data_IF_166557763884
#
_entry.id   IF_166557763884
#
_cell.length_a   1.000
_cell.length_b   1.000
_cell.length_c   1.000
_cell.angle_alpha   90.00
_cell.angle_beta   90.00
_cell.angle_gamma   90.00
#
_symmetry.space_group_name_H-M   'P 1'
#
loop_
_entity.id
_entity.type
_entity.pdbx_description
1 polymer ?
#
# COMPACT_ATOMS: atom_id res chain seq x y z
N UNK A 1 -6.73 -38.96 -2.57
CA UNK A 1 -7.20 -37.68 -2.91
C UNK A 1 -7.46 -36.98 -4.29
N UNK A 2 -7.95 -37.04 -4.71
CA UNK A 2 -8.13 -36.44 -5.94
C UNK A 2 -8.32 -34.57 -5.48
N UNK A 3 -7.46 -34.19 -5.90
CA UNK A 3 -7.72 -32.64 -5.13
C UNK A 3 -7.81 -31.58 -6.84
N UNK A 4 -8.30 -32.25 -7.71
CA UNK A 4 -8.95 -31.26 -9.04
C UNK A 4 -10.44 -30.40 -8.63
N UNK A 5 -10.57 -30.42 -7.64
CA UNK A 5 -12.10 -29.71 -7.59
C UNK A 5 -11.66 -28.56 -6.07
N UNK A 6 -10.40 -28.72 -5.14
CA UNK A 6 -10.07 -27.92 -4.00
C UNK A 6 -9.91 -26.27 -5.30
N UNK A 7 -10.18 -25.48 -4.34
CA UNK A 7 -9.85 -23.92 -4.71
C UNK A 7 -8.08 -23.96 -5.03
N UNK A 8 -7.39 -23.19 -5.67
CA UNK A 8 -6.20 -23.18 -6.23
C UNK A 8 -5.78 -21.92 -5.42
N UNK A 9 -4.89 -21.73 -5.03
CA UNK A 9 -3.66 -20.18 -4.64
C UNK A 9 -3.29 -20.16 -5.76
N UNK A 10 -3.02 -19.60 -7.14
CA UNK A 10 -2.37 -18.80 -8.07
C UNK A 10 -1.59 -17.76 -8.32
N UNK A 11 -0.16 -17.81 -8.10
CA UNK A 11 0.26 -16.39 -8.35
C UNK A 11 0.20 -15.47 -9.51
N UNK A 12 -0.69 -14.76 -9.33
CA UNK A 12 -1.07 -13.90 -10.37
C UNK A 12 0.00 -12.89 -11.14
N UNK A 13 0.93 -12.62 -9.73
CA UNK A 13 1.83 -10.91 -10.42
C UNK A 13 3.08 -11.65 -9.14
N UNK A 14 4.06 -11.42 -9.20
CA UNK A 14 5.60 -10.49 -8.23
C UNK A 14 6.07 -9.90 -8.77
N UNK A 15 6.09 -8.71 -8.29
CA UNK A 15 7.01 -8.09 -8.27
C UNK A 15 8.47 -7.59 -7.13
N UNK A 16 9.68 -7.27 -7.33
CA UNK A 16 10.46 -6.85 -6.15
C UNK A 16 10.60 -5.36 -5.76
N UNK A 17 10.54 -5.31 -4.77
CA UNK A 17 10.75 -4.06 -4.30
C UNK A 17 12.06 -3.22 -3.31
N UNK A 18 12.71 -2.43 -3.11
CA UNK A 18 13.78 -2.07 -2.95
C UNK A 18 13.21 -0.95 -1.80
N UNK A 19 12.39 -1.63 -0.71
CA UNK A 19 12.29 -1.45 0.98
C UNK A 19 11.65 -2.81 1.23
N UNK A 20 11.54 -2.88 2.69
CA UNK A 20 10.77 -3.42 3.19
C UNK A 20 8.95 -3.80 3.05
N UNK A 21 8.65 -4.00 3.10
CA UNK A 21 6.84 -4.03 2.72
C UNK A 21 6.51 -4.64 4.51
N UNK A 22 5.47 -3.90 4.88
CA UNK A 22 4.88 -3.99 6.02
C UNK A 22 3.65 -4.17 6.23
N UNK A 23 3.07 -3.42 5.08
CA UNK A 23 1.86 -3.65 5.00
C UNK A 23 1.02 -3.34 3.69
N UNK A 24 -0.11 -4.13 2.98
CA UNK A 24 -0.48 -3.90 1.85
C UNK A 24 -2.04 -3.76 1.95
N UNK A 25 -2.71 -2.97 1.23
CA UNK A 25 -3.88 -2.65 1.15
C UNK A 25 -4.75 -2.45 0.05
N UNK A 26 -6.09 -2.79 -0.15
CA UNK A 26 -6.47 -2.01 -1.90
C UNK A 26 -6.83 -0.74 -1.48
N UNK A 27 -7.10 -0.01 -2.39
CA UNK A 27 -7.97 0.98 -2.39
C UNK A 27 -9.19 1.07 -2.87
N UNK A 28 -10.13 0.99 -1.89
CA UNK A 28 -11.41 1.13 -1.94
C UNK A 28 -12.33 1.15 -3.49
N UNK A 29 -12.63 0.41 -4.34
CA UNK A 29 -13.38 0.82 -5.85
C UNK A 29 -12.34 0.52 -6.75
N UNK A 30 -11.80 0.38 -7.03
CA UNK A 30 -10.32 0.56 -7.71
C UNK A 30 -9.55 -0.99 -7.83
N UNK A 31 -8.68 -1.10 -9.37
CA UNK A 31 -7.74 -2.15 -9.02
C UNK A 31 -5.99 -1.50 -8.58
N UNK A 32 -6.24 -0.36 -7.98
CA UNK A 32 -4.95 0.40 -7.20
C UNK A 32 -4.85 -1.01 -5.43
N UNK A 33 -3.94 -0.43 -5.23
CA UNK A 33 -3.15 -1.03 -3.79
C UNK A 33 -2.30 -0.16 -3.50
N UNK A 34 -1.91 -0.12 -1.89
CA UNK A 34 -0.67 0.68 -1.63
C UNK A 34 -0.21 -0.23 -0.91
N UNK A 35 1.19 -0.10 -0.75
CA UNK A 35 2.41 -0.63 0.03
C UNK A 35 3.00 0.01 0.90
N UNK A 36 2.83 -0.08 2.02
CA UNK A 36 3.60 0.51 3.05
C UNK A 36 5.17 -0.47 3.56
N UNK A 37 5.89 0.82 4.03
CA UNK A 37 7.03 0.14 4.33
C UNK A 37 8.09 0.85 4.96
N UNK A 38 9.59 0.09 4.78
CA UNK A 38 10.58 1.35 5.02
C UNK A 38 11.78 0.55 3.96
N UNK A 39 12.39 1.60 3.50
CA UNK A 39 14.03 1.85 2.76
C UNK A 39 15.17 0.92 3.98
N UNK A 40 16.21 0.34 3.15
CA UNK A 40 17.05 0.39 4.33
C UNK A 40 18.17 1.64 5.52
N UNK A 41 17.64 2.56 4.85
CA UNK A 41 18.16 3.83 5.10
C UNK A 41 16.93 4.44 6.53
N UNK A 42 16.42 3.26 6.92
CA UNK A 42 15.53 3.63 7.83
C UNK A 42 14.10 5.01 7.40
N UNK A 43 14.15 5.27 6.50
CA UNK A 43 13.26 6.41 5.91
C UNK A 43 11.49 5.12 5.33
N UNK A 44 10.60 5.82 5.49
CA UNK A 44 9.27 5.01 5.06
C UNK A 44 8.79 5.65 3.43
N UNK A 45 8.36 4.58 3.52
CA UNK A 45 7.78 4.38 1.94
C UNK A 45 6.21 4.35 1.73
N UNK A 46 5.81 5.29 1.35
CA UNK A 46 4.36 4.68 0.64
C UNK A 46 4.08 4.63 -0.79
N UNK A 47 3.79 3.60 -1.14
CA UNK A 47 3.74 3.59 -3.07
C UNK A 47 2.58 3.08 -3.06
N UNK A 48 2.13 3.39 -4.48
CA UNK A 48 0.91 3.54 -4.34
C UNK A 48 0.92 3.09 -6.58
N UNK A 49 0.17 1.67 -5.92
CA UNK A 49 0.58 0.77 -7.24
C UNK A 49 -1.22 0.71 -8.30
N UNK A 50 -1.06 -0.14 -9.00
CA UNK A 50 -1.99 -0.21 -9.94
C UNK A 50 -2.29 -1.34 -10.80
N UNK A 51 -3.01 -2.46 -10.58
CA UNK A 51 -3.03 -3.76 -11.15
C UNK A 51 -3.56 -3.80 -12.53
N UNK A 52 -2.70 -3.99 -13.75
CA UNK A 52 -2.97 -3.21 -15.39
C UNK A 52 -2.57 -4.68 -16.26
N UNK A 53 -3.61 -5.26 -16.74
CA UNK A 53 -3.28 -6.58 -17.69
C UNK A 53 -2.19 -7.35 -17.31
N UNK A 54 -1.98 -7.49 -15.87
CA UNK A 54 -1.25 -8.85 -15.36
C UNK A 54 0.01 -7.74 -15.08
N UNK A 55 0.02 -6.92 -14.93
CA UNK A 55 1.32 -6.28 -14.29
C UNK A 55 0.92 -5.08 -13.32
N UNK A 56 1.93 -5.12 -12.69
CA UNK A 56 1.48 -3.88 -11.58
C UNK A 56 2.72 -2.96 -11.79
N UNK A 57 2.15 -1.23 -12.14
CA UNK A 57 2.45 -0.28 -12.16
C UNK A 57 2.48 0.87 -11.20
N UNK A 58 3.90 0.93 -10.54
CA UNK A 58 4.14 2.03 -10.05
C UNK A 58 3.61 3.82 -10.55
N UNK A 59 1.99 3.87 -9.56
CA UNK A 59 1.73 5.20 -9.93
C UNK A 59 2.26 6.52 -9.20
N UNK A 60 2.64 6.37 -7.79
CA UNK A 60 3.11 7.26 -6.77
C UNK A 60 3.75 6.79 -6.12
N UNK A 61 5.00 7.38 -5.49
CA UNK A 61 5.79 6.86 -4.53
C UNK A 61 6.07 8.56 -3.60
N UNK A 62 6.12 8.43 -2.17
CA UNK A 62 6.58 8.93 -1.44
C UNK A 62 7.26 8.68 -0.25
N UNK A 63 8.47 9.13 0.16
CA UNK A 63 9.40 8.72 1.36
C UNK A 63 8.99 9.76 2.55
N UNK A 64 9.40 9.56 4.04
CA UNK A 64 9.09 10.00 4.95
C UNK A 64 10.43 9.51 6.06
N UNK A 65 10.55 10.35 6.72
CA UNK A 65 11.46 10.22 7.44
C UNK A 65 11.62 9.25 8.67
N UNK A 66 10.25 8.41 8.81
CA UNK A 66 9.49 7.32 9.63
C UNK A 66 9.24 6.23 8.66
N UNK A 67 9.70 5.16 8.82
CA UNK A 67 8.87 3.72 8.40
C UNK A 67 7.52 3.57 8.41
N UNK A 68 6.79 3.01 7.92
CA UNK A 68 5.35 2.67 8.08
C UNK A 68 4.82 1.83 8.23
N UNK A 69 4.12 0.98 9.59
CA UNK A 69 4.12 -0.48 10.08
C UNK A 69 2.67 -0.54 9.36
N UNK A 70 1.74 0.51 8.96
CA UNK A 70 0.34 -0.44 8.65
C UNK A 70 -0.48 1.43 8.26
N UNK A 71 -1.56 0.62 7.51
CA UNK A 71 -2.45 1.65 7.01
C UNK A 71 -3.73 1.02 6.87
N UNK A 72 -5.22 1.88 6.97
CA UNK A 72 -5.95 1.54 6.65
C UNK A 72 -7.27 2.75 5.90
N UNK A 73 -8.09 2.09 5.05
CA UNK A 73 -8.86 3.16 4.39
C UNK A 73 -10.31 3.24 5.10
N UNK A 74 -9.95 2.25 6.45
CA UNK A 74 -11.69 2.23 7.07
C UNK A 74 -11.91 3.71 7.72
N UNK A 75 -10.82 4.50 7.72
CA UNK A 75 -11.42 5.88 8.53
C UNK A 75 -11.87 6.91 7.70
N UNK A 76 -12.22 6.88 6.35
CA UNK A 76 -12.27 7.61 5.11
C UNK A 76 -13.40 7.02 4.47
N UNK A 77 -14.19 8.22 3.60
CA UNK A 77 -15.29 7.79 2.94
C UNK A 77 -15.07 7.06 1.84
N UNK A 78 -16.00 6.17 0.82
CA UNK A 78 -15.72 5.69 -0.29
C UNK A 78 -15.22 6.99 -1.26
N UNK A 79 -15.60 8.26 -1.73
CA UNK A 79 -15.26 9.48 -2.03
C UNK A 79 -13.78 9.38 -1.79
N UNK A 80 -13.34 10.03 -0.49
CA UNK A 80 -12.20 10.67 -0.50
C UNK A 80 -10.87 9.48 -0.53
N UNK A 81 -11.68 8.14 0.07
CA UNK A 81 -10.13 7.06 -0.18
C UNK A 81 -9.09 7.86 0.72
N UNK A 82 -9.16 8.41 1.39
CA UNK A 82 -7.70 8.52 2.31
C UNK A 82 -7.23 7.59 3.11
N UNK A 83 -5.96 7.53 3.02
CA UNK A 83 -5.28 6.63 3.71
C UNK A 83 -5.07 6.66 5.14
N UNK A 84 -4.85 6.53 6.24
CA UNK A 84 -4.60 6.54 7.38
C UNK A 84 -3.56 5.39 7.64
N UNK A 85 -2.19 6.02 8.41
CA UNK A 85 -1.15 5.02 8.49
C UNK A 85 -0.57 5.75 10.11
N UNK A 86 -0.27 3.89 10.54
CA UNK A 86 0.53 4.38 11.78
C UNK A 86 1.99 4.35 11.32
N UNK A 87 3.04 5.00 11.66
CA UNK A 87 4.67 5.07 11.69
C UNK A 87 5.30 4.00 12.79
N UNK A 88 6.87 3.72 12.87
CA UNK A 88 7.30 3.10 13.47
C UNK A 88 7.48 4.42 14.91
N UNK A 89 7.77 5.67 15.03
CA UNK A 89 7.65 6.56 15.51
C UNK A 89 5.98 6.56 16.30
N UNK A 90 5.44 5.80 16.65
CA UNK A 90 3.60 6.35 17.11
C UNK A 90 2.79 7.35 16.33
N UNK A 91 3.58 7.70 14.99
CA UNK A 91 2.63 8.84 14.49
C UNK A 91 1.69 8.40 13.69
N UNK A 92 0.73 9.02 13.53
CA UNK A 92 -0.82 8.72 13.31
C UNK A 92 -0.55 9.51 11.95
N UNK A 93 -1.48 9.46 10.78
CA UNK A 93 -1.40 10.75 9.70
C UNK A 93 -2.40 10.43 8.84
N UNK A 94 -3.01 10.98 8.16
CA UNK A 94 -3.68 11.24 7.35
C UNK A 94 -3.31 11.17 5.67
N UNK A 95 -3.58 10.62 4.43
CA UNK A 95 -2.86 10.85 3.22
C UNK A 95 -3.76 10.81 2.13
N UNK A 96 -4.18 11.65 1.22
CA UNK A 96 -4.57 11.89 0.09
C UNK A 96 -3.66 11.17 -0.98
N UNK A 97 -3.68 9.95 -1.42
CA UNK A 97 -3.26 9.10 -2.94
C UNK A 97 -2.96 9.76 -3.85
N UNK A 98 -3.90 11.02 -4.02
CA UNK A 98 -3.85 11.72 -5.71
C UNK A 98 -2.34 13.19 -4.94
N UNK A 99 -2.26 13.13 -4.13
CA UNK A 99 -1.24 14.07 -3.36
C UNK A 99 -0.34 13.61 -1.92
N UNK A 100 0.37 12.74 -2.18
CA UNK A 100 1.49 12.24 -1.42
C UNK A 100 2.28 13.41 -0.96
N UNK A 101 2.54 14.49 -1.26
CA UNK A 101 3.70 15.69 -1.23
C UNK A 101 3.68 15.67 0.42
N UNK A 102 1.96 15.66 1.05
CA UNK A 102 2.29 16.05 2.54
C UNK A 102 1.18 15.26 3.70
N UNK A 103 0.98 14.98 4.62
CA UNK A 103 -0.21 14.48 5.17
C UNK A 103 -1.96 15.56 5.66
N UNK A 104 -3.23 14.81 4.70
CA UNK A 104 -4.13 16.14 5.24
C UNK A 104 -4.36 16.82 6.58
N UNK A 105 -4.08 15.51 7.57
CA UNK A 105 -4.15 15.47 8.93
C UNK A 105 -2.71 14.87 9.39
#
# INVERSE_FOLDING_TARGET
MDCTAAPQVIEHLKEQLNFTPFDTRWVPQSARYVVLGQYPRATGCIRVCQLNKGKSEKLAETEQPKGFKCGTFGASSIEDRHLATGDYAGGLAIWDLENLKKPVW
#
